data_IF_202778302522
#
_entry.id   IF_202778302522
#
_cell.length_a   1.000
_cell.length_b   1.000
_cell.length_c   1.000
_cell.angle_alpha   90.00
_cell.angle_beta   90.00
_cell.angle_gamma   90.00
#
_symmetry.space_group_name_H-M   'P 1'
#
loop_
_entity.id
_entity.type
_entity.pdbx_description
1 polymer ?
#
# COMPACT_ATOMS: atom_id res chain seq x y z
N UNK A 1 14.07 10.05 -16.06
CA UNK A 1 14.97 11.06 -15.60
C UNK A 1 16.46 10.46 -15.71
N UNK A 2 16.33 9.19 -15.89
CA UNK A 2 18.25 8.68 -15.43
C UNK A 2 18.46 9.30 -17.14
N UNK A 3 18.13 9.21 -18.48
CA UNK A 3 18.94 9.85 -19.53
C UNK A 3 19.12 11.27 -19.39
N UNK A 4 18.14 11.98 -18.87
CA UNK A 4 18.70 13.45 -18.24
C UNK A 4 20.01 13.47 -17.51
N UNK A 5 19.56 12.81 -16.98
CA UNK A 5 21.19 12.73 -16.11
C UNK A 5 22.30 12.10 -16.33
N UNK A 6 22.06 11.33 -17.21
CA UNK A 6 22.77 11.48 -18.55
C UNK A 6 23.72 12.60 -19.43
N UNK A 7 22.65 13.31 -19.74
CA UNK A 7 22.82 14.29 -20.55
C UNK A 7 23.83 15.28 -19.79
N UNK A 8 23.30 15.67 -18.81
CA UNK A 8 24.04 16.57 -17.99
C UNK A 8 25.58 16.29 -17.46
N UNK A 9 26.13 15.00 -17.52
CA UNK A 9 26.95 14.79 -17.35
C UNK A 9 28.00 14.91 -18.57
N UNK A 10 27.76 14.83 -19.71
CA UNK A 10 28.39 14.65 -20.88
C UNK A 10 28.42 16.27 -21.35
N UNK A 11 28.36 17.25 -20.85
CA UNK A 11 28.05 18.73 -21.24
C UNK A 11 29.03 19.71 -20.04
N UNK A 12 30.11 19.97 -20.43
CA UNK A 12 31.15 20.41 -19.93
C UNK A 12 31.18 21.70 -19.40
N UNK A 13 30.77 22.87 -19.94
CA UNK A 13 30.85 24.14 -20.17
C UNK A 13 29.87 25.12 -19.13
N UNK A 14 29.23 24.10 -18.36
CA UNK A 14 28.02 25.02 -17.29
C UNK A 14 28.35 24.63 -16.04
N UNK A 15 29.00 25.01 -15.10
CA UNK A 15 29.54 24.37 -13.99
C UNK A 15 27.75 25.18 -13.02
N UNK A 16 27.36 26.27 -13.55
CA UNK A 16 26.23 26.70 -12.55
C UNK A 16 25.07 26.00 -13.26
N UNK A 17 25.36 25.36 -13.97
CA UNK A 17 23.86 24.65 -14.81
C UNK A 17 23.59 23.24 -14.50
N UNK A 18 25.07 22.38 -14.13
CA UNK A 18 25.25 21.49 -13.25
C UNK A 18 24.83 21.61 -11.95
N UNK A 19 25.48 22.52 -10.99
CA UNK A 19 24.57 22.87 -9.70
C UNK A 19 23.19 23.05 -9.36
N UNK A 20 22.46 23.82 -10.33
CA UNK A 20 20.98 23.74 -10.27
C UNK A 20 20.21 23.01 -11.09
N UNK A 21 21.37 21.71 -11.70
CA UNK A 21 19.94 20.42 -11.84
C UNK A 21 20.61 19.97 -10.79
N UNK A 22 21.75 19.54 -10.47
CA UNK A 22 22.03 18.58 -9.13
C UNK A 22 20.50 18.94 -8.13
N UNK A 23 20.51 20.05 -7.69
CA UNK A 23 19.83 20.88 -6.72
C UNK A 23 18.77 20.63 -7.24
N UNK A 24 17.77 20.37 -8.35
CA UNK A 24 16.34 20.18 -9.00
C UNK A 24 16.27 18.44 -8.92
N UNK A 25 17.22 17.98 -9.15
CA UNK A 25 17.37 16.14 -9.17
C UNK A 25 16.97 15.63 -7.17
N UNK A 26 18.01 15.94 -6.65
CA UNK A 26 18.03 15.94 -4.91
C UNK A 26 16.13 16.58 -4.72
N UNK A 27 15.77 17.61 -5.28
CA UNK A 27 14.34 17.95 -4.81
C UNK A 27 13.71 17.26 -5.42
N UNK A 28 14.07 16.90 -6.46
CA UNK A 28 12.63 15.90 -7.05
C UNK A 28 12.68 13.98 -6.49
N UNK A 29 13.94 13.57 -6.45
CA UNK A 29 14.10 12.75 -5.41
C UNK A 29 13.79 12.83 -4.34
N UNK A 30 13.35 13.51 -3.84
CA UNK A 30 12.98 14.10 -1.99
C UNK A 30 12.09 14.14 -1.65
N UNK A 31 11.40 14.55 -3.01
CA UNK A 31 10.06 14.90 -2.76
C UNK A 31 8.92 13.72 -3.33
N UNK A 32 9.79 12.75 -3.90
CA UNK A 32 9.13 11.17 -4.12
C UNK A 32 8.88 10.23 -3.79
N UNK A 33 10.33 10.47 -2.67
CA UNK A 33 10.16 9.52 -1.47
C UNK A 33 9.11 8.85 -0.95
N UNK A 34 7.92 9.58 -0.24
CA UNK A 34 6.94 9.36 0.47
C UNK A 34 6.01 8.26 -0.67
N UNK A 35 5.93 8.84 -1.71
CA UNK A 35 4.61 8.33 -2.97
C UNK A 35 5.62 7.19 -3.51
N UNK A 36 6.95 6.79 -3.19
CA UNK A 36 7.79 5.85 -3.52
C UNK A 36 7.27 4.58 -2.40
N UNK A 37 7.30 5.04 -1.53
CA UNK A 37 6.94 4.25 -0.55
C UNK A 37 5.62 3.62 -0.04
N UNK A 38 4.83 4.75 -0.68
CA UNK A 38 3.40 4.07 -0.98
C UNK A 38 3.57 2.98 -2.13
N UNK A 39 4.32 3.29 -3.06
CA UNK A 39 4.18 2.27 -4.13
C UNK A 39 4.64 0.99 -3.72
N UNK A 40 5.69 0.81 -2.42
CA UNK A 40 6.14 0.08 -2.25
C UNK A 40 4.69 -0.83 -1.43
N UNK A 41 4.28 -0.10 -0.44
CA UNK A 41 2.85 -0.72 0.13
C UNK A 41 1.98 -1.24 -0.86
N UNK A 42 1.81 -0.14 -1.86
CA UNK A 42 1.12 -1.21 -2.82
C UNK A 42 1.30 -2.51 -3.49
N UNK A 43 2.80 -2.53 -4.35
CA UNK A 43 3.43 -3.74 -4.57
C UNK A 43 3.19 -5.38 -3.02
N UNK A 44 3.33 -4.71 -2.25
CA UNK A 44 3.31 -5.51 -1.05
C UNK A 44 2.11 -6.36 -1.19
N UNK A 45 0.71 -5.28 -1.10
CA UNK A 45 -0.50 -5.47 -1.21
C UNK A 45 -0.51 -6.63 -2.32
N UNK A 46 -0.79 -6.44 -3.38
CA UNK A 46 -0.81 -6.81 -4.46
C UNK A 46 -0.25 -8.21 -4.60
N UNK A 47 1.40 -8.25 -4.01
CA UNK A 47 1.70 -9.53 -3.71
C UNK A 47 1.00 -10.90 -2.74
N UNK A 48 0.27 -10.09 -1.80
CA UNK A 48 -0.21 -10.89 -0.80
C UNK A 48 -1.29 -11.23 -1.39
N UNK A 49 -2.26 -10.37 -2.45
CA UNK A 49 -3.33 -11.35 -2.55
C UNK A 49 -2.74 -12.39 -4.21
N UNK A 50 -1.42 -11.87 -4.66
CA UNK A 50 -1.03 -13.20 -5.35
C UNK A 50 -1.19 -14.39 -4.63
N UNK A 51 -0.59 -14.64 -3.35
CA UNK A 51 0.09 -15.68 -2.67
C UNK A 51 -1.27 -15.87 -1.60
N UNK A 52 -2.58 -14.85 -1.37
CA UNK A 52 -3.81 -15.37 -1.07
C UNK A 52 -4.39 -16.51 -1.61
N UNK A 53 -4.22 -16.20 -3.09
CA UNK A 53 -4.88 -17.32 -4.50
C UNK A 53 -4.44 -18.57 -4.39
N UNK A 54 -2.95 -18.70 -4.02
CA UNK A 54 -2.56 -20.01 -4.12
C UNK A 54 -3.07 -20.83 -2.32
N UNK A 55 -3.61 -20.38 -1.61
CA UNK A 55 -4.00 -21.04 -0.95
C UNK A 55 -3.24 -21.71 0.22
N UNK A 56 -3.22 -23.19 0.74
CA UNK A 56 -2.25 -23.63 1.23
C UNK A 56 -0.95 -24.21 0.73
N UNK A 57 -0.89 -24.19 -0.92
CA UNK A 57 0.50 -24.63 -1.31
C UNK A 57 1.81 -24.32 -0.78
N UNK A 58 2.72 -25.01 -0.11
CA UNK A 58 3.85 -24.96 0.38
C UNK A 58 4.99 -23.82 -0.46
N UNK A 59 5.28 -22.59 0.13
CA UNK A 59 6.42 -21.79 -0.63
C UNK A 59 7.40 -21.86 0.22
N UNK A 60 8.66 -22.84 -0.03
CA UNK A 60 9.91 -23.09 0.96
C UNK A 60 9.56 -23.60 1.83
N UNK A 61 9.35 -23.01 2.83
CA UNK A 61 9.40 -23.76 4.57
C UNK A 61 7.64 -23.22 4.84
N UNK A 62 7.24 -22.18 4.16
CA UNK A 62 5.97 -21.58 4.31
C UNK A 62 4.69 -22.08 3.70
N UNK A 63 3.49 -22.36 4.60
CA UNK A 63 2.27 -22.00 3.20
C UNK A 63 2.06 -20.51 2.85
N UNK A 64 1.34 -20.40 1.67
CA UNK A 64 0.98 -19.31 0.92
C UNK A 64 0.40 -18.38 1.79
N UNK A 65 -0.63 -19.42 2.83
CA UNK A 65 -1.65 -17.76 3.54
C UNK A 65 -0.26 -17.23 4.42
N UNK A 66 0.60 -17.91 4.90
CA UNK A 66 1.69 -17.55 6.07
C UNK A 66 2.60 -16.34 5.41
N UNK A 67 2.80 -16.55 3.87
CA UNK A 67 3.34 -15.61 3.15
C UNK A 67 2.55 -14.33 2.59
N UNK A 68 1.57 -14.50 2.47
CA UNK A 68 0.41 -13.56 2.11
C UNK A 68 0.26 -12.51 3.82
N UNK A 69 0.38 -13.04 4.92
CA UNK A 69 0.22 -12.79 6.17
C UNK A 69 1.20 -11.71 6.37
N UNK A 70 2.93 -12.34 6.05
CA UNK A 70 3.78 -11.26 5.67
C UNK A 70 4.11 -10.25 4.66
N UNK A 71 3.21 -10.49 3.67
CA UNK A 71 3.30 -9.48 2.59
C UNK A 71 2.32 -8.31 2.93
N UNK A 72 1.48 -8.96 3.89
CA UNK A 72 -0.04 -7.35 4.43
C UNK A 72 0.53 -6.35 5.20
N UNK A 73 1.68 -7.46 6.71
CA UNK A 73 1.95 -6.49 7.93
C UNK A 73 3.52 -6.14 7.01
N UNK A 74 4.27 -6.06 5.84
CA UNK A 74 5.23 -5.65 5.19
C UNK A 74 4.40 -4.23 4.46
N UNK A 75 3.21 -4.23 4.14
CA UNK A 75 2.70 -3.59 3.55
C UNK A 75 2.45 -2.31 4.88
N UNK A 76 1.85 -3.05 5.76
CA UNK A 76 1.16 -1.93 7.39
C UNK A 76 2.62 -1.27 7.27
N UNK A 77 4.10 -1.66 7.60
CA UNK A 77 5.28 -0.75 7.35
C UNK A 77 5.19 -0.09 6.49
N UNK A 78 5.23 -0.39 5.45
CA UNK A 78 5.49 0.69 4.43
C UNK A 78 4.58 2.14 4.31
N UNK A 79 3.06 1.76 4.75
CA UNK A 79 2.23 3.17 5.06
C UNK A 79 2.33 3.63 6.37
N UNK A 80 2.90 2.81 7.34
CA UNK A 80 3.45 3.70 8.74
C UNK A 80 4.59 4.31 8.37
N UNK A 81 5.49 4.44 7.16
CA UNK A 81 6.48 4.69 7.30
C UNK A 81 6.50 6.09 6.22
N UNK A 82 5.68 5.81 4.98
CA UNK A 82 5.43 7.14 3.74
C UNK A 82 4.63 8.09 4.71
N UNK A 83 3.70 7.85 5.63
CA UNK A 83 2.93 8.79 6.34
C UNK A 83 3.81 9.47 7.56
N UNK A 84 4.97 9.11 7.57
CA UNK A 84 5.77 9.49 9.37
C UNK A 84 6.92 10.16 8.39
N UNK A 85 7.15 10.02 6.85
CA UNK A 85 8.11 10.46 6.05
C UNK A 85 7.58 11.70 5.71
N UNK A 86 6.34 11.59 4.90
CA UNK A 86 5.96 13.14 4.71
C UNK A 86 5.85 13.77 5.17
N UNK A 87 5.01 13.83 6.69
CA UNK A 87 5.05 14.54 7.82
C UNK A 87 6.14 14.82 8.05
N UNK A 88 7.42 14.36 8.68
CA UNK A 88 8.63 14.64 9.16
C UNK A 88 9.55 15.86 7.86
N UNK A 89 9.72 15.48 6.39
CA UNK A 89 9.99 16.17 5.79
C UNK A 89 9.39 17.55 5.13
N UNK A 90 7.96 17.87 5.91
CA UNK A 90 6.71 18.55 5.03
C UNK A 90 6.52 18.32 3.64
N UNK A 91 6.09 17.26 3.06
CA UNK A 91 6.47 17.01 1.66
C UNK A 91 5.21 16.29 1.50
N UNK A 92 3.51 16.68 2.12
CA UNK A 92 2.39 16.49 1.87
C UNK A 92 1.75 17.17 0.27
N UNK A 93 1.84 16.29 -0.41
CA UNK A 93 0.92 16.64 -1.86
C UNK A 93 -0.53 15.83 -1.65
N UNK A 94 -1.38 16.35 -2.69
CA UNK A 94 -2.59 15.95 -2.90
C UNK A 94 -2.90 14.75 -3.78
N UNK A 95 -1.44 14.42 -4.48
CA UNK A 95 -1.42 13.10 -5.28
C UNK A 95 -0.89 11.86 -4.56
N UNK A 96 -0.21 12.43 -3.23
CA UNK A 96 0.23 11.44 -2.57
C UNK A 96 -0.60 10.71 -1.71
N UNK A 97 -1.71 11.62 -1.29
CA UNK A 97 -2.73 11.46 -0.38
C UNK A 97 -3.47 10.55 -1.18
N UNK A 98 -3.83 10.54 -2.53
CA UNK A 98 -5.03 9.71 -2.84
C UNK A 98 -4.27 8.42 -3.64
N UNK A 99 -2.68 8.52 -3.82
CA UNK A 99 -2.20 6.95 -3.63
C UNK A 99 -1.97 6.22 -3.00
N UNK A 100 -1.71 7.21 -1.66
CA UNK A 100 -1.90 6.44 0.01
C UNK A 100 -3.34 5.83 0.04
N UNK A 101 -4.35 6.39 -0.26
CA UNK A 101 -5.84 5.89 -0.32
C UNK A 101 -6.32 4.90 -1.30
N UNK A 102 -5.25 4.67 -2.38
CA UNK A 102 -5.43 3.58 -3.39
C UNK A 102 -4.71 2.16 -2.86
N UNK A 103 -3.76 2.51 -2.46
CA UNK A 103 -2.77 1.42 -1.89
C UNK A 103 -3.15 1.09 -0.67
N UNK A 104 -4.10 1.56 0.19
CA UNK A 104 -4.67 1.19 1.35
C UNK A 104 -6.04 -0.14 1.05
N UNK A 105 -6.69 0.82 -0.07
CA UNK A 105 -7.63 -0.15 -0.48
C UNK A 105 -7.14 -1.58 -0.78
N UNK A 106 -6.00 -1.89 -1.72
CA UNK A 106 -5.40 -3.19 -1.94
C UNK A 106 -4.86 -4.01 -0.80
N UNK A 107 -4.20 -3.06 0.17
CA UNK A 107 -3.30 -3.72 0.97
C UNK A 107 -3.98 -4.36 2.28
N UNK A 108 -4.95 -3.40 2.52
CA UNK A 108 -6.03 -3.43 3.93
C UNK A 108 -7.57 -4.13 3.37
N UNK A 109 -7.78 -3.49 1.84
CA UNK A 109 -9.25 -4.27 1.95
C UNK A 109 -9.27 -5.16 1.06
N UNK A 110 -8.53 -5.42 0.00
CA UNK A 110 -8.58 -6.52 -0.64
C UNK A 110 -7.95 -7.79 -0.42
N UNK A 111 -6.43 -7.57 -0.45
CA UNK A 111 -5.77 -8.73 0.09
C UNK A 111 -6.02 -9.48 1.11
N UNK A 112 -6.65 -9.11 2.60
CA UNK A 112 -7.35 -9.64 3.34
C UNK A 112 -8.69 -10.13 3.30
N UNK A 113 -9.28 -9.67 2.58
CA UNK A 113 -10.50 -9.99 1.80
C UNK A 113 -10.48 -11.27 0.92
N UNK A 114 -9.42 -11.58 0.00
CA UNK A 114 -9.06 -12.58 -0.70
C UNK A 114 -8.61 -13.18 -0.08
N UNK A 115 -7.83 -13.44 1.48
CA UNK A 115 -6.93 -14.12 2.04
C UNK A 115 -8.33 -15.47 2.95
N UNK A 116 -9.24 -14.18 3.24
CA UNK A 116 -10.88 -14.53 3.92
C UNK A 116 -11.28 -15.51 2.74
N UNK A 117 -11.74 -15.16 1.83
CA UNK A 117 -12.12 -15.68 0.41
C UNK A 117 -11.55 -17.71 -0.09
N UNK A 118 -10.20 -17.35 0.03
CA UNK A 118 -9.13 -18.37 0.14
C UNK A 118 -9.43 -19.51 0.66
N UNK A 119 -9.61 -19.05 2.33
CA UNK A 119 -9.55 -19.91 3.23
C UNK A 119 -11.26 -20.67 3.44
N UNK A 120 -12.20 -20.03 3.44
CA UNK A 120 -13.40 -20.37 2.65
C UNK A 120 -13.89 -21.63 1.68
N UNK A 121 -13.47 -20.76 0.83
CA UNK A 121 -13.37 -21.65 -0.30
C UNK A 121 -12.35 -23.10 0.13
N UNK A 122 -11.49 -23.10 0.87
CA UNK A 122 -11.02 -24.44 1.13
C UNK A 122 -11.74 -24.96 2.05
N UNK A 123 -12.37 -25.21 3.09
CA UNK A 123 -13.78 -25.60 3.92
C UNK A 123 -14.79 -25.88 3.03
N UNK A 124 -15.39 -24.73 2.29
CA UNK A 124 -16.33 -25.10 1.24
C UNK A 124 -16.39 -24.82 0.44
N UNK A 125 -15.60 -25.64 -0.58
CA UNK A 125 -15.65 -25.46 -2.01
C UNK A 125 -16.79 -25.02 -3.14
N UNK A 126 -16.90 -24.07 -3.84
CA UNK A 126 -17.95 -23.29 -4.42
C UNK A 126 -19.03 -23.40 -3.72
N UNK A 127 -19.01 -22.82 -2.69
CA UNK A 127 -20.01 -21.96 -1.84
C UNK A 127 -20.44 -20.80 -2.39
N UNK A 128 -21.33 -20.24 -3.11
CA UNK A 128 -21.49 -18.89 -2.94
C UNK A 128 -21.33 -17.74 -2.04
N UNK A 129 -21.45 -18.22 -0.69
CA UNK A 129 -21.12 -17.63 0.30
C UNK A 129 -20.18 -16.78 0.47
N UNK A 130 -18.93 -17.84 0.10
CA UNK A 130 -17.32 -17.63 -0.20
C UNK A 130 -17.36 -16.11 -0.51
N UNK A 131 -17.87 -15.59 -1.55
CA UNK A 131 -17.67 -14.45 -2.50
C UNK A 131 -18.27 -13.11 -1.76
N UNK A 132 -18.78 -13.53 -0.22
CA UNK A 132 -19.37 -12.62 0.93
C UNK A 132 -17.84 -12.22 1.29
N UNK A 133 -16.53 -12.80 1.41
CA UNK A 133 -15.33 -12.16 2.01
C UNK A 133 -15.03 -10.73 1.23
N UNK A 134 -15.74 -10.47 -0.25
CA UNK A 134 -15.42 -9.19 -0.88
C UNK A 134 -15.98 -7.89 0.14
N UNK A 135 -17.05 -8.52 0.68
CA UNK A 135 -17.61 -7.27 1.44
C UNK A 135 -16.70 -6.40 2.14
N UNK A 136 -15.43 -7.06 2.53
CA UNK A 136 -14.87 -6.56 3.35
C UNK A 136 -14.22 -5.35 2.66
N UNK A 137 -13.22 -5.35 1.16
CA UNK A 137 -13.33 -4.38 0.32
C UNK A 137 -14.05 -3.60 0.06
N UNK A 138 -15.25 -3.84 -0.48
CA UNK A 138 -15.72 -2.64 -0.67
C UNK A 138 -16.51 -1.87 0.51
N UNK A 139 -16.67 -2.25 1.76
CA UNK A 139 -17.33 -1.31 2.96
C UNK A 139 -15.74 -0.89 3.21
N UNK A 140 -14.50 -1.17 3.04
CA UNK A 140 -12.90 -0.90 3.07
C UNK A 140 -13.07 0.43 2.18
N UNK A 141 -13.36 0.12 1.13
CA UNK A 141 -13.38 1.34 -0.11
C UNK A 141 -13.98 2.41 0.45
N UNK A 142 -15.45 2.00 0.69
CA UNK A 142 -16.51 2.89 1.11
C UNK A 142 -15.80 3.97 2.51
N UNK A 143 -15.62 3.28 3.13
CA UNK A 143 -14.99 3.86 4.51
C UNK A 143 -14.03 4.45 4.45
N UNK A 144 -12.56 4.53 3.35
CA UNK A 144 -12.23 5.72 3.04
C UNK A 144 -12.37 6.79 1.99
N UNK A 145 -13.20 6.26 1.25
CA UNK A 145 -13.59 7.37 0.35
C UNK A 145 -14.47 8.51 1.12
N UNK A 146 -15.50 7.99 2.50
CA UNK A 146 -16.02 8.91 3.59
C UNK A 146 -14.95 10.02 4.16
N UNK A 147 -13.69 8.84 4.44
CA UNK A 147 -13.23 9.74 5.34
C UNK A 147 -12.15 11.16 4.55
N UNK A 148 -11.97 10.79 3.06
CA UNK A 148 -11.23 11.61 2.45
C UNK A 148 -11.90 12.51 1.80
N UNK A 149 -13.42 12.77 2.11
CA UNK A 149 -14.20 13.62 1.75
C UNK A 149 -14.68 14.86 3.20
N UNK A 150 -14.67 13.96 4.32
CA UNK A 150 -15.33 14.81 5.66
C UNK A 150 -14.42 15.17 5.91
N UNK A 151 -14.53 16.84 5.79
CA UNK A 151 -13.47 17.77 6.13
C UNK A 151 -13.86 17.86 7.44
N UNK A 152 -14.87 17.03 8.79
CA UNK A 152 -15.27 17.39 10.00
C UNK A 152 -14.68 16.65 10.85
N UNK A 153 -13.53 15.56 10.57
CA UNK A 153 -12.50 14.70 11.59
C UNK A 153 -11.76 15.47 11.19
N UNK A 154 -11.18 16.23 11.83
CA UNK A 154 -9.94 16.54 12.01
C UNK A 154 -9.26 16.63 13.36
N UNK A 155 -9.78 16.18 14.46
CA UNK A 155 -9.67 15.89 15.86
C UNK A 155 -10.14 14.73 16.34
N UNK A 156 -10.83 14.47 16.00
CA UNK A 156 -11.73 12.95 16.51
C UNK A 156 -12.01 11.95 15.55
N UNK A 157 -10.96 10.80 15.19
CA UNK A 157 -10.92 9.51 14.39
C UNK A 157 -12.69 8.55 14.70
N UNK A 158 -13.56 8.36 14.01
CA UNK A 158 -14.49 7.84 14.20
C UNK A 158 -14.65 6.56 13.37
N UNK A 159 -14.40 5.44 14.00
CA UNK A 159 -14.70 4.29 13.61
C UNK A 159 -13.32 3.25 13.40
N UNK A 160 -13.12 1.93 13.21
CA UNK A 160 -12.15 1.30 13.11
C UNK A 160 -11.07 1.47 12.13
N UNK A 161 -10.10 1.68 12.27
CA UNK A 161 -8.87 1.98 11.03
C UNK A 161 -9.19 0.75 10.20
N UNK A 162 -8.50 1.04 8.95
CA UNK A 162 -8.65 0.04 7.64
C UNK A 162 -7.68 -1.25 8.32
N UNK A 163 -6.50 -0.82 8.34
CA UNK A 163 -5.20 -1.80 9.27
C UNK A 163 -5.79 -2.76 10.08
N UNK A 164 -6.40 -1.96 11.14
CA UNK A 164 -6.50 -2.72 12.09
C UNK A 164 -7.69 -3.59 11.97
N UNK A 165 -8.30 -3.31 11.02
CA UNK A 165 -9.83 -4.89 10.30
C UNK A 165 -8.81 -5.67 9.52
N UNK A 166 -7.89 -5.14 8.70
CA UNK A 166 -7.17 -6.31 8.12
C UNK A 166 -6.38 -7.48 8.93
N UNK A 167 -5.86 -6.22 10.01
CA UNK A 167 -5.24 -7.22 11.05
C UNK A 167 -5.98 -8.54 11.82
N UNK A 168 -7.39 -7.83 12.09
CA UNK A 168 -8.18 -8.88 12.92
C UNK A 168 -8.79 -10.18 12.02
N UNK A 169 -9.03 -9.60 10.62
CA UNK A 169 -9.50 -11.03 9.92
C UNK A 169 -8.12 -11.95 9.20
N UNK A 170 -6.81 -11.23 9.35
CA UNK A 170 -5.62 -11.83 9.57
C UNK A 170 -5.46 -12.90 10.53
N UNK A 171 -5.68 -12.49 12.24
CA UNK A 171 -6.17 -13.15 13.06
C UNK A 171 -7.17 -14.47 12.92
N UNK A 172 -8.09 -14.18 11.80
CA UNK A 172 -9.00 -15.33 12.08
C UNK A 172 -9.25 -16.48 11.17
N UNK A 173 -7.88 -16.07 10.15
CA UNK A 173 -7.52 -17.27 9.00
C UNK A 173 -6.20 -18.01 9.21
N UNK A 174 -5.29 -17.50 10.66
CA UNK A 174 -4.25 -18.28 11.03
C UNK A 174 -4.39 -18.82 12.63
#
# INVERSE_FOLDING_TARGET
IIFILLLALFNDSHQGMRARFCDYAFKAIRNNIPNTLTCLNLFAGAMACVFALKGNEPVGNLTSYQVAFIFIVLAAMFDFCDGLVARLLNLVSPIGKELDSLSDCVSFGLAPAMLLYAAMEHFNPGDVANYSAFLIAVFGALRLAKFNVDTTQTTTFKGLPIPANAIFWLGYVN
#
